data_IF_407782937871
#
_entry.id   IF_407782937871
#
_cell.length_a   1.000
_cell.length_b   1.000
_cell.length_c   1.000
_cell.angle_alpha   90.00
_cell.angle_beta   90.00
_cell.angle_gamma   90.00
#
_symmetry.space_group_name_H-M   'P 1'
#
loop_
_entity.id
_entity.type
_entity.pdbx_description
1 polymer ?
#
# COMPACT_ATOMS: atom_id res chain seq x y z
N UNK A 1 -46.78 26.82 -45.15
CA UNK A 1 -45.70 26.30 -43.83
C UNK A 1 -44.88 24.99 -44.44
N UNK A 2 -43.41 25.52 -43.94
CA UNK A 2 -42.32 25.02 -44.36
C UNK A 2 -41.85 24.79 -43.04
N UNK A 3 -41.77 23.17 -42.83
CA UNK A 3 -41.55 22.15 -42.15
C UNK A 3 -39.75 22.75 -42.16
N UNK A 4 -38.68 23.00 -40.98
CA UNK A 4 -37.81 22.41 -40.73
C UNK A 4 -37.33 21.16 -39.88
N UNK A 5 -36.58 20.30 -40.90
CA UNK A 5 -35.87 19.29 -39.97
C UNK A 5 -34.67 19.52 -39.35
N UNK A 6 -34.43 19.78 -38.14
CA UNK A 6 -32.99 20.59 -37.80
C UNK A 6 -32.74 18.55 -37.10
N UNK A 7 -31.74 18.38 -38.08
CA UNK A 7 -30.79 16.72 -37.95
C UNK A 7 -29.84 17.37 -36.74
N UNK A 8 -30.00 16.74 -35.08
CA UNK A 8 -28.55 16.62 -34.71
C UNK A 8 -28.14 16.01 -34.52
N UNK A 9 -26.64 16.35 -34.99
CA UNK A 9 -25.42 14.87 -35.39
C UNK A 9 -24.99 15.23 -33.75
N UNK A 10 -24.88 14.23 -33.34
CA UNK A 10 -24.16 13.81 -31.70
C UNK A 10 -22.44 13.59 -33.10
N UNK A 11 -21.83 14.32 -32.40
CA UNK A 11 -20.49 13.83 -32.73
C UNK A 11 -19.87 13.06 -31.55
N UNK A 12 -19.81 11.88 -31.92
CA UNK A 12 -19.09 10.85 -30.69
C UNK A 12 -17.44 11.06 -31.26
N UNK A 13 -16.82 11.91 -29.97
CA UNK A 13 -15.03 11.70 -30.18
C UNK A 13 -15.16 10.35 -29.71
N UNK A 14 -14.29 9.88 -30.98
CA UNK A 14 -13.94 8.41 -30.86
C UNK A 14 -12.27 9.30 -29.83
N UNK A 15 -11.77 8.72 -28.93
CA UNK A 15 -10.94 9.02 -28.55
C UNK A 15 -9.87 7.96 -29.44
N UNK A 16 -8.72 8.35 -29.91
CA UNK A 16 -7.70 7.81 -30.53
C UNK A 16 -7.14 6.92 -29.63
N UNK A 17 -6.23 6.10 -29.75
CA UNK A 17 -4.88 5.09 -29.37
C UNK A 17 -4.00 5.61 -28.43
N UNK A 18 -3.58 6.66 -29.13
CA UNK A 18 -2.88 7.32 -28.50
C UNK A 18 -3.34 8.03 -26.80
N UNK A 19 -4.58 8.28 -26.84
CA UNK A 19 -4.99 8.92 -25.24
C UNK A 19 -5.34 8.46 -24.23
N UNK A 20 -4.96 6.64 -24.59
CA UNK A 20 -4.83 5.63 -23.30
C UNK A 20 -3.57 6.07 -22.25
N UNK A 21 -3.81 6.31 -21.41
CA UNK A 21 -2.30 6.00 -20.70
C UNK A 21 -1.60 5.08 -20.29
N UNK A 22 -0.55 5.01 -20.26
CA UNK A 22 0.14 3.44 -20.47
C UNK A 22 -0.04 2.87 -19.54
N UNK A 23 -0.17 1.82 -19.76
CA UNK A 23 -0.62 0.38 -18.64
C UNK A 23 0.39 0.50 -17.32
N UNK A 24 0.48 0.01 -16.49
CA UNK A 24 1.53 -0.26 -15.13
C UNK A 24 1.41 -1.63 -15.21
N UNK A 25 2.76 -2.10 -15.16
CA UNK A 25 3.10 -3.32 -14.58
C UNK A 25 3.40 -2.96 -12.96
N UNK A 26 2.74 -4.13 -12.32
CA UNK A 26 2.76 -3.81 -10.80
C UNK A 26 3.09 -5.27 -9.90
N UNK A 27 3.08 -5.75 -8.72
CA UNK A 27 3.10 -6.68 -7.77
C UNK A 27 1.57 -6.36 -7.08
N UNK A 28 1.01 -7.21 -6.96
CA UNK A 28 0.02 -6.86 -6.24
C UNK A 28 -0.10 -7.98 -5.18
N UNK A 29 -0.57 -7.79 -4.18
CA UNK A 29 -0.47 -8.13 -2.52
C UNK A 29 -1.91 -8.26 -1.74
N UNK A 30 -2.63 -9.32 -1.57
CA UNK A 30 -3.58 -9.36 -0.99
C UNK A 30 -4.17 -10.26 -0.60
N UNK A 31 -5.54 -10.74 -0.70
CA UNK A 31 -6.15 -11.65 -1.38
C UNK A 31 -5.66 -13.24 -2.37
N UNK A 32 -5.19 -12.15 -3.39
CA UNK A 32 -4.29 -12.75 -4.30
C UNK A 32 -2.97 -11.89 -4.58
N UNK A 33 -2.23 -12.49 -4.69
CA UNK A 33 -0.92 -12.65 -5.11
C UNK A 33 0.15 -12.29 -6.43
N UNK A 34 0.41 -11.71 -7.45
CA UNK A 34 0.62 -11.69 -8.81
C UNK A 34 1.15 -10.34 -9.43
N UNK A 35 1.89 -10.57 -9.86
CA UNK A 35 2.67 -9.72 -11.13
C UNK A 35 1.83 -9.83 -12.32
N UNK A 36 1.32 -8.05 -12.45
CA UNK A 36 0.57 -7.65 -13.69
C UNK A 36 1.71 -7.07 -14.58
N UNK A 37 1.39 -7.51 -16.23
CA UNK A 37 2.48 -6.09 -17.01
C UNK A 37 1.55 -5.10 -17.01
N UNK A 38 1.66 -4.31 -18.08
CA UNK A 38 1.18 -3.23 -18.72
C UNK A 38 0.52 -3.04 -19.32
N UNK A 39 0.09 -4.57 -19.96
CA UNK A 39 -0.86 -5.27 -20.50
C UNK A 39 -2.38 -5.41 -19.92
N UNK A 40 -1.92 -5.73 -18.78
CA UNK A 40 -3.17 -5.92 -17.66
C UNK A 40 -2.97 -7.67 -17.63
N UNK A 41 -1.77 -8.29 -18.51
CA UNK A 41 -1.58 -9.53 -18.34
C UNK A 41 -1.20 -10.08 -17.00
N UNK A 42 -1.44 -11.56 -16.31
CA UNK A 42 -1.30 -11.88 -15.20
C UNK A 42 0.93 -12.93 -15.74
N UNK A 43 1.69 -12.02 -14.98
CA UNK A 43 2.76 -13.36 -15.82
C UNK A 43 3.26 -13.96 -14.38
N UNK A 44 3.08 -13.76 -13.35
CA UNK A 44 3.82 -14.47 -12.30
C UNK A 44 2.58 -14.54 -11.09
N UNK A 45 2.59 -15.47 -10.23
CA UNK A 45 1.28 -16.01 -9.27
C UNK A 45 2.03 -16.37 -7.91
N UNK A 46 1.57 -15.83 -7.05
CA UNK A 46 2.06 -17.06 -5.82
C UNK A 46 0.76 -17.62 -5.02
N UNK A 47 0.86 -18.75 -4.23
CA UNK A 47 -0.48 -19.10 -3.95
C UNK A 47 -0.70 -19.15 -2.34
N UNK A 48 -0.55 -17.55 -1.88
CA UNK A 48 -0.70 -17.37 -0.78
C UNK A 48 -1.34 -15.91 -0.28
N UNK A 49 -1.94 -15.86 0.42
CA UNK A 49 -2.78 -14.49 0.80
C UNK A 49 -1.89 -13.64 1.54
N UNK A 50 -1.10 -12.58 1.08
CA UNK A 50 -0.52 -11.72 1.48
C UNK A 50 -0.86 -10.34 1.96
N UNK A 51 0.46 -9.56 2.75
CA UNK A 51 -0.20 -8.43 3.20
C UNK A 51 0.77 -7.48 2.77
N UNK A 52 2.27 -7.39 2.75
CA UNK A 52 3.23 -6.65 2.47
C UNK A 52 4.17 -7.07 1.96
N UNK A 53 5.10 -6.58 0.86
CA UNK A 53 5.77 -7.47 0.12
C UNK A 53 7.01 -5.97 -1.00
N UNK A 54 7.71 -7.16 -1.61
CA UNK A 54 7.95 -6.33 -2.75
C UNK A 54 8.89 -7.01 -3.65
N UNK A 55 9.11 -6.98 -4.61
CA UNK A 55 10.43 -7.39 -5.85
C UNK A 55 11.26 -6.66 -5.44
N UNK A 56 12.50 -7.85 -5.07
CA UNK A 56 13.67 -7.31 -4.49
C UNK A 56 14.77 -7.11 -5.79
N UNK A 57 15.64 -6.41 -5.42
CA UNK A 57 16.99 -6.17 -6.43
C UNK A 57 17.40 -7.66 -7.23
N UNK A 58 17.79 -8.68 -6.33
CA UNK A 58 18.13 -9.81 -7.04
C UNK A 58 16.85 -10.65 -8.18
N UNK A 59 16.00 -10.16 -7.81
CA UNK A 59 14.64 -10.49 -8.53
C UNK A 59 13.49 -11.46 -8.30
N UNK A 60 13.98 -11.92 -6.99
CA UNK A 60 12.84 -12.47 -6.27
C UNK A 60 12.11 -11.44 -5.07
N UNK A 61 11.26 -12.41 -4.69
CA UNK A 61 10.22 -11.54 -3.53
C UNK A 61 10.32 -12.01 -2.22
N UNK A 62 10.14 -10.56 -1.63
CA UNK A 62 9.69 -10.25 -0.07
C UNK A 62 8.54 -10.31 0.08
N UNK A 63 7.78 -11.47 0.97
CA UNK A 63 6.11 -11.35 1.07
C UNK A 63 5.61 -11.69 2.51
N UNK A 64 4.96 -10.96 3.24
CA UNK A 64 4.14 -11.36 4.44
C UNK A 64 2.89 -12.60 3.55
N UNK A 65 3.33 -13.51 4.73
CA UNK A 65 2.13 -14.24 4.82
C UNK A 65 1.18 -14.25 5.83
N UNK A 66 -0.11 -14.43 5.61
CA UNK A 66 -1.08 -14.33 6.20
C UNK A 66 -1.01 -15.81 7.39
N UNK A 67 -2.03 -15.90 8.62
CA UNK A 67 -2.07 -17.34 8.87
C UNK A 67 -2.00 -18.33 8.00
N UNK A 68 -1.18 -19.53 8.32
CA UNK A 68 -1.59 -20.67 7.54
C UNK A 68 -1.38 -21.90 8.71
N UNK A 69 -1.63 -23.11 8.63
CA UNK A 69 -1.27 -24.59 9.35
C UNK A 69 0.15 -24.33 9.56
N UNK A 70 1.38 -23.86 8.56
CA UNK A 70 2.58 -23.72 8.61
C UNK A 70 3.15 -22.53 8.89
N UNK A 71 2.47 -21.31 9.35
CA UNK A 71 2.52 -19.83 10.09
C UNK A 71 1.57 -19.88 10.85
N UNK A 72 1.39 -20.09 11.87
CA UNK A 72 0.40 -20.46 12.62
C UNK A 72 0.25 -18.10 13.30
N UNK A 73 1.26 -17.78 13.14
CA UNK A 73 1.67 -16.29 13.39
C UNK A 73 1.16 -15.63 11.63
N UNK A 74 1.29 -16.08 10.96
CA UNK A 74 2.21 -15.48 9.81
C UNK A 74 3.31 -15.69 9.86
N UNK A 75 4.48 -15.19 8.59
CA UNK A 75 5.56 -14.91 8.20
C UNK A 75 5.93 -13.97 7.82
N UNK A 76 7.49 -13.74 7.72
CA UNK A 76 8.26 -13.15 6.18
C UNK A 76 8.79 -13.97 5.10
N UNK A 77 8.91 -14.23 4.26
CA UNK A 77 9.24 -14.97 3.38
C UNK A 77 10.13 -14.63 1.87
N UNK A 78 11.55 -14.96 2.18
CA UNK A 78 11.92 -14.44 0.30
C UNK A 78 11.59 -15.61 -0.34
N UNK A 79 10.90 -15.71 -1.42
CA UNK A 79 10.62 -16.44 -2.53
C UNK A 79 11.77 -16.17 -3.90
N UNK A 80 11.88 -17.14 -4.62
CA UNK A 80 12.78 -17.16 -6.06
C UNK A 80 10.93 -16.91 -6.94
N UNK A 81 11.54 -16.82 -8.06
CA UNK A 81 10.39 -16.84 -9.20
C UNK A 81 9.60 -17.91 -9.64
N UNK A 82 10.43 -18.61 -9.56
CA UNK A 82 9.84 -20.76 -9.43
C UNK A 82 9.32 -20.95 -7.85
N UNK A 83 9.13 -20.08 -6.73
CA UNK A 83 8.39 -19.97 -5.63
C UNK A 83 8.87 -21.11 -4.62
N UNK A 84 10.27 -20.97 -4.78
CA UNK A 84 11.07 -21.64 -3.80
C UNK A 84 11.03 -21.08 -2.70
N UNK A 85 10.99 -20.98 -1.43
CA UNK A 85 11.32 -20.18 -0.25
C UNK A 85 13.07 -20.34 -0.25
N UNK A 86 13.52 -19.21 0.12
CA UNK A 86 15.38 -19.36 0.27
C UNK A 86 15.58 -18.53 1.73
N UNK A 87 14.56 -17.85 2.56
CA UNK A 87 14.51 -16.99 3.69
C UNK A 87 13.49 -17.01 4.09
N UNK A 88 13.40 -17.37 5.64
CA UNK A 88 11.89 -17.32 6.17
C UNK A 88 12.24 -16.44 7.87
N UNK A 89 10.97 -15.47 8.15
CA UNK A 89 11.07 -15.27 9.54
C UNK A 89 9.47 -16.13 9.66
N UNK A 90 9.59 -16.86 11.03
CA UNK A 90 8.28 -17.57 11.05
C UNK A 90 7.62 -16.59 12.20
N UNK A 91 6.52 -15.03 12.14
CA UNK A 91 5.73 -15.23 13.16
C UNK A 91 5.72 -15.81 14.42
N UNK A 92 6.06 -14.61 15.62
CA UNK A 92 5.61 -15.49 17.14
C UNK A 92 4.29 -14.68 17.47
N UNK A 93 3.88 -14.18 17.17
CA UNK A 93 2.36 -13.58 17.79
C UNK A 93 1.55 -14.15 16.69
N UNK A 94 0.11 -12.71 16.53
CA UNK A 94 -0.90 -13.72 16.05
C UNK A 94 -0.67 -13.37 14.62
N UNK A 95 0.20 -11.88 14.27
CA UNK A 95 0.17 -11.75 12.92
C UNK A 95 1.63 -11.10 12.23
N UNK A 96 1.86 -11.07 11.31
CA UNK A 96 3.34 -10.39 10.52
C UNK A 96 2.32 -9.47 9.27
N UNK A 97 2.95 -7.69 9.38
CA UNK A 97 1.83 -6.87 8.79
C UNK A 97 2.73 -6.08 7.61
N UNK A 98 4.41 -6.22 8.17
CA UNK A 98 5.40 -5.57 6.91
C UNK A 98 6.10 -6.52 6.66
N UNK A 99 6.97 -5.95 5.50
CA UNK A 99 7.74 -6.98 4.93
C UNK A 99 8.98 -5.64 4.17
N UNK A 100 10.17 -5.00 4.77
CA UNK A 100 10.48 -4.33 3.55
C UNK A 100 12.42 -4.92 3.88
N UNK A 101 12.79 -4.84 2.93
CA UNK A 101 14.32 -5.06 3.07
C UNK A 101 15.14 -3.78 3.00
N UNK A 102 15.27 -3.59 3.96
CA UNK A 102 16.34 -2.16 4.83
C UNK A 102 18.27 -2.48 3.58
N UNK A 103 18.57 -1.23 3.18
CA UNK A 103 19.69 -1.09 3.17
C UNK A 103 21.26 -1.60 3.47
N UNK A 104 20.61 -2.00 4.65
CA UNK A 104 21.71 -3.05 5.34
C UNK A 104 21.81 -4.49 5.18
N UNK A 105 20.77 -4.47 4.40
CA UNK A 105 19.93 -6.16 4.30
C UNK A 105 19.67 -6.30 5.59
N UNK A 106 19.23 -5.89 6.42
CA UNK A 106 18.07 -6.20 7.20
C UNK A 106 16.45 -6.47 6.81
N UNK A 107 15.16 -7.19 7.34
CA UNK A 107 14.24 -6.49 7.50
C UNK A 107 13.44 -6.38 8.16
N UNK A 108 12.85 -5.26 8.10
CA UNK A 108 12.01 -4.60 8.58
C UNK A 108 10.79 -5.06 8.64
N UNK A 109 10.08 -5.35 10.17
CA UNK A 109 8.56 -6.41 9.95
C UNK A 109 7.93 -5.87 11.49
N UNK A 110 6.60 -5.76 11.19
CA UNK A 110 6.07 -5.78 12.81
C UNK A 110 5.12 -6.82 12.95
N UNK A 111 4.89 -6.92 14.06
CA UNK A 111 4.16 -8.22 14.42
C UNK A 111 2.80 -7.16 15.55
N UNK A 112 1.78 -8.26 15.21
CA UNK A 112 0.16 -7.87 15.77
C UNK A 112 0.04 -9.16 16.79
N UNK A 113 -0.01 -8.86 17.98
CA UNK A 113 -0.78 -9.81 19.12
C UNK A 113 -0.50 -8.95 20.55
N UNK A 114 -0.44 -10.05 21.36
CA UNK A 114 -0.38 -9.50 23.09
C UNK A 114 0.53 -8.78 22.81
N UNK A 115 1.81 -8.50 22.71
CA UNK A 115 2.70 -7.61 22.72
C UNK A 115 3.38 -7.12 21.31
N UNK A 116 2.52 -6.28 20.74
CA UNK A 116 2.61 -5.86 19.28
C UNK A 116 4.22 -5.03 19.36
N UNK A 117 4.57 -5.24 18.02
CA UNK A 117 6.58 -4.94 18.25
C UNK A 117 6.93 -4.63 16.31
N UNK A 118 7.56 -3.76 15.96
CA UNK A 118 8.43 -3.63 15.43
C UNK A 118 10.05 -4.17 15.55
N UNK A 119 10.37 -4.79 14.49
CA UNK A 119 11.69 -6.04 14.37
C UNK A 119 12.24 -5.27 13.20
N UNK A 120 13.57 -5.13 13.49
CA UNK A 120 14.48 -5.32 12.60
C UNK A 120 15.14 -6.94 12.65
N UNK A 121 15.29 -7.74 11.54
CA UNK A 121 15.27 -8.95 11.69
C UNK A 121 16.57 -9.10 10.56
N UNK A 122 18.15 -9.69 11.10
CA UNK A 122 18.73 -9.92 9.98
C UNK A 122 18.72 -11.31 9.23
N UNK A 123 19.58 -11.58 8.41
CA UNK A 123 18.85 -12.40 7.27
C UNK A 123 19.97 -14.18 8.00
N UNK A 124 19.99 -13.92 9.09
CA UNK A 124 20.73 -15.37 10.33
C UNK A 124 19.35 -15.46 11.07
N UNK A 125 18.31 -14.22 11.03
CA UNK A 125 17.44 -14.53 11.96
C UNK A 125 17.62 -13.92 13.57
N UNK A 126 18.78 -13.15 13.41
CA UNK A 126 18.90 -12.22 14.92
C UNK A 126 18.02 -11.07 14.84
N UNK A 127 17.65 -10.84 16.23
CA UNK A 127 16.68 -9.42 15.86
C UNK A 127 18.20 -8.22 16.39
N UNK A 128 17.73 -7.56 15.53
CA UNK A 128 19.11 -6.16 15.12
C UNK A 128 18.17 -4.66 16.24
N UNK A 129 17.43 -5.41 16.08
CA UNK A 129 16.04 -3.75 16.75
C UNK A 129 14.65 -4.75 17.30
N UNK A 130 14.22 -4.19 18.32
CA UNK A 130 12.63 -4.54 18.79
C UNK A 130 12.24 -3.30 19.24
N UNK A 131 11.07 -2.43 18.90
CA UNK A 131 10.40 -1.67 19.45
C UNK A 131 9.13 -1.86 19.82
N UNK A 132 8.46 -2.17 21.14
CA UNK A 132 7.32 -2.11 21.65
C UNK A 132 6.55 -1.44 21.05
N UNK A 133 5.53 -1.48 20.52
CA UNK A 133 4.33 -1.02 19.91
C UNK A 133 3.17 -0.70 21.12
N UNK A 134 2.88 0.64 21.10
CA UNK A 134 2.02 0.94 22.25
C UNK A 134 0.80 0.87 21.59
N UNK A 135 -0.25 -0.33 21.18
CA UNK A 135 -1.61 -0.43 20.65
C UNK A 135 -2.45 -0.40 22.12
N UNK A 136 -3.44 -0.02 22.00
CA UNK A 136 -4.74 0.20 22.87
C UNK A 136 -5.55 -1.15 22.43
N UNK A 137 -5.82 -0.86 21.50
CA UNK A 137 -7.10 -1.81 21.22
C UNK A 137 -6.28 -3.57 21.30
N UNK A 138 -7.36 -4.78 21.42
CA UNK A 138 -7.21 -5.86 22.07
C UNK A 138 -7.50 -7.02 20.72
N UNK A 139 -7.58 -6.14 19.69
CA UNK A 139 -8.26 -6.95 18.18
C UNK A 139 -6.79 -6.64 17.46
N UNK A 140 -6.30 -7.60 17.63
CA UNK A 140 -4.52 -8.07 17.20
C UNK A 140 -4.64 -7.07 15.71
N UNK A 141 -5.75 -7.96 15.11
CA UNK A 141 -5.87 -7.15 13.28
C UNK A 141 -5.70 -5.44 13.21
N UNK A 142 -6.07 -4.47 14.08
CA UNK A 142 -6.16 -3.11 13.78
C UNK A 142 -5.05 -2.65 14.59
N UNK A 143 -3.98 -3.47 15.23
CA UNK A 143 -3.05 -2.86 16.06
C UNK A 143 -2.03 -1.85 15.37
N UNK A 144 -1.41 -2.44 14.19
CA UNK A 144 -0.46 -1.95 13.18
C UNK A 144 -0.39 -2.92 11.88
N UNK A 145 0.41 -1.33 10.85
CA UNK A 145 -0.05 -2.30 8.96
C UNK A 145 1.32 -1.11 9.05
N UNK A 146 1.36 -1.20 7.45
CA UNK A 146 2.53 -0.93 6.65
C UNK A 146 3.75 -0.09 7.32
N UNK A 147 4.49 -0.62 8.15
CA UNK A 147 5.94 0.28 8.67
C UNK A 147 6.43 0.68 7.55
N UNK A 148 7.48 1.96 7.69
CA UNK A 148 8.31 2.21 6.57
C UNK A 148 9.84 2.74 7.51
N UNK A 149 11.01 2.18 7.57
CA UNK A 149 11.88 3.31 7.93
C UNK A 149 12.24 4.61 7.01
N UNK A 150 12.52 5.23 7.60
CA UNK A 150 12.72 6.68 7.17
C UNK A 150 13.91 7.31 6.82
N UNK A 151 14.55 7.72 5.82
CA UNK A 151 16.23 8.51 5.61
C UNK A 151 16.43 9.19 6.84
N UNK A 152 16.14 9.62 7.81
CA UNK A 152 16.79 10.01 9.18
C UNK A 152 16.84 8.59 10.02
N UNK A 153 16.82 7.16 9.26
CA UNK A 153 16.75 6.20 10.87
C UNK A 153 15.41 6.11 11.50
N UNK A 154 14.87 6.46 11.73
CA UNK A 154 13.09 5.96 12.15
C UNK A 154 12.32 5.29 11.67
N UNK A 155 11.37 4.96 12.28
CA UNK A 155 9.79 4.14 11.68
C UNK A 155 9.12 5.21 11.68
N UNK A 156 8.28 5.08 10.53
CA UNK A 156 6.85 5.52 10.66
C UNK A 156 5.53 4.33 10.52
N UNK A 157 5.07 3.96 11.53
CA UNK A 157 4.49 3.12 11.77
C UNK A 157 2.58 3.38 11.91
N UNK A 158 2.16 3.63 10.42
CA UNK A 158 0.18 2.97 10.86
C UNK A 158 -0.05 2.25 12.27
N UNK A 159 -0.80 2.88 13.13
CA UNK A 159 -1.17 1.56 14.53
C UNK A 159 -2.62 2.78 14.21
N UNK A 160 -3.19 1.61 14.57
CA UNK A 160 -4.98 1.96 14.86
C UNK A 160 -5.32 2.98 14.45
N UNK A 161 -5.85 4.05 14.64
CA UNK A 161 -6.04 5.34 14.49
C UNK A 161 -5.15 6.75 14.09
N UNK A 162 -3.74 6.30 14.72
CA UNK A 162 -2.43 7.17 14.52
C UNK A 162 -1.38 6.65 13.69
N UNK A 163 -1.06 7.72 13.27
CA UNK A 163 0.61 7.33 12.52
C UNK A 163 1.50 8.03 13.25
N UNK A 164 2.38 6.85 14.22
CA UNK A 164 3.61 7.14 14.97
C UNK A 164 5.11 7.14 14.10
N UNK A 165 6.05 7.69 14.74
CA UNK A 165 6.99 8.06 14.17
C UNK A 165 7.86 7.86 15.47
N UNK A 166 8.95 6.63 15.42
CA UNK A 166 9.35 6.00 16.37
C UNK A 166 10.91 6.37 16.01
N UNK A 167 11.94 6.70 17.07
CA UNK A 167 13.30 6.96 16.91
C UNK A 167 14.03 5.45 17.05
N UNK A 168 14.69 5.28 17.22
CA UNK A 168 15.54 3.56 17.04
C UNK A 168 15.70 3.56 18.21
N UNK A 169 15.96 4.12 19.45
CA UNK A 169 15.31 3.91 21.06
C UNK A 169 14.05 3.76 21.43
N UNK A 170 13.03 3.74 20.24
CA UNK A 170 11.42 3.15 20.48
C UNK A 170 10.73 4.35 21.26
N UNK A 171 11.09 5.48 21.26
CA UNK A 171 10.73 6.92 21.50
C UNK A 171 9.80 7.67 20.44
N UNK A 172 8.64 7.79 20.54
CA UNK A 172 7.66 8.41 20.03
C UNK A 172 7.91 9.91 20.00
N UNK A 173 8.54 10.11 18.28
CA UNK A 173 9.04 11.83 18.44
C UNK A 173 7.75 12.48 17.82
N UNK A 174 7.30 11.98 16.93
CA UNK A 174 5.87 12.50 16.12
C UNK A 174 4.61 11.70 15.88
N UNK A 175 3.72 12.34 16.17
CA UNK A 175 2.28 11.45 15.86
C UNK A 175 1.38 12.19 15.02
N UNK A 176 0.50 11.63 14.36
CA UNK A 176 -0.62 12.26 14.10
C UNK A 176 -1.81 11.10 14.11
N UNK A 177 -2.72 11.59 14.79
CA UNK A 177 -4.29 10.98 14.76
C UNK A 177 -4.94 11.29 13.90
N UNK A 178 -5.76 10.76 12.86
CA UNK A 178 -6.65 10.41 11.69
C UNK A 178 -7.55 11.49 12.65
N UNK A 179 -8.19 12.22 11.53
CA UNK A 179 -9.29 13.46 11.59
C UNK A 179 -10.50 12.72 12.48
N UNK A 180 -10.97 13.48 13.33
CA UNK A 180 -12.40 12.89 13.65
C UNK A 180 -12.79 12.77 12.31
N UNK A 181 -13.81 11.02 12.40
CA UNK A 181 -14.95 10.77 12.10
C UNK A 181 -14.93 9.54 13.17
N UNK A 182 -16.08 9.24 13.46
CA UNK A 182 -17.15 7.97 13.42
C UNK A 182 -16.20 6.50 13.38
N UNK A 183 -16.09 6.01 13.97
CA UNK A 183 -15.89 4.72 13.82
C UNK A 183 -14.51 4.01 13.51
N UNK A 184 -13.47 3.96 13.28
CA UNK A 184 -12.33 3.03 12.82
C UNK A 184 -11.84 3.57 11.34
N UNK A 185 -11.69 4.73 11.37
CA UNK A 185 -10.60 5.68 10.36
C UNK A 185 -9.39 5.15 10.84
N UNK A 186 -8.90 3.49 10.49
CA UNK A 186 -7.79 3.05 10.76
C UNK A 186 -6.36 3.62 9.81
N UNK A 187 -5.49 4.38 10.05
CA UNK A 187 -4.68 4.50 9.46
C UNK A 187 -3.80 3.02 9.05
N UNK A 188 -3.43 3.45 7.40
CA UNK A 188 -3.01 1.94 7.17
C UNK A 188 -1.70 2.03 6.37
N UNK A 189 -1.48 2.91 6.03
CA UNK A 189 0.29 3.26 4.97
C UNK A 189 0.01 4.85 5.31
N UNK A 190 1.35 5.10 5.48
CA UNK A 190 1.94 6.76 5.57
C UNK A 190 2.96 6.53 5.28
N UNK A 191 3.44 8.03 4.51
CA UNK A 191 4.44 7.90 3.47
C UNK A 191 4.85 9.66 3.45
N UNK A 192 6.31 9.53 4.08
CA UNK A 192 6.99 10.59 4.96
C UNK A 192 8.20 10.77 3.07
N UNK A 193 7.98 12.22 2.58
CA UNK A 193 8.65 12.85 2.18
C UNK A 193 9.86 13.52 2.49
N UNK A 194 10.81 13.80 1.35
CA UNK A 194 11.75 14.55 1.99
C UNK A 194 11.30 16.04 2.52
N UNK A 195 10.49 16.35 1.88
CA UNK A 195 10.15 17.89 2.83
C UNK A 195 8.94 17.86 3.70
N UNK A 196 9.12 16.48 4.70
CA UNK A 196 8.38 16.43 5.63
C UNK A 196 7.09 16.26 5.80
N UNK A 197 6.73 15.72 4.54
CA UNK A 197 4.97 15.79 4.22
C UNK A 197 4.70 14.25 4.76
N UNK A 198 3.77 14.07 5.09
CA UNK A 198 3.20 12.54 5.26
C UNK A 198 1.86 12.62 4.69
N UNK A 199 1.92 11.73 3.66
CA UNK A 199 0.66 11.14 3.11
C UNK A 199 0.16 9.56 4.10
N UNK A 200 -1.41 9.78 4.10
CA UNK A 200 -1.89 8.68 4.74
C UNK A 200 -3.17 8.14 4.48
N UNK A 201 -3.14 7.27 4.33
CA UNK A 201 -4.65 6.11 4.07
C UNK A 201 -4.91 6.11 5.00
N UNK A 202 -6.68 6.38 5.14
CA UNK A 202 -7.66 6.15 6.58
C UNK A 202 -8.42 4.85 5.88
N UNK A 203 -8.74 4.02 6.05
CA UNK A 203 -8.80 2.44 5.17
C UNK A 203 -10.64 2.62 5.86
N UNK A 204 -11.45 2.90 6.40
CA UNK A 204 -12.84 3.19 6.90
C UNK A 204 -13.28 4.11 6.79
N UNK A 205 -12.83 5.27 6.53
CA UNK A 205 -13.41 6.45 5.89
C UNK A 205 -13.21 6.78 4.50
N UNK A 206 -12.31 5.75 3.79
CA UNK A 206 -12.13 5.85 2.39
C UNK A 206 -11.78 7.35 2.04
N UNK A 207 -10.46 7.57 2.99
CA UNK A 207 -9.98 9.16 2.87
C UNK A 207 -8.38 8.99 2.72
N UNK A 208 -7.40 9.91 1.75
CA UNK A 208 -6.47 9.97 2.17
C UNK A 208 -6.08 11.93 2.52
N UNK A 209 -4.96 11.43 3.39
CA UNK A 209 -4.97 13.36 3.57
C UNK A 209 -3.28 12.87 3.80
N UNK A 210 -2.77 14.11 3.72
CA UNK A 210 -1.57 14.73 3.49
C UNK A 210 -1.23 15.65 4.04
N UNK A 211 -0.46 15.54 5.37
CA UNK A 211 -0.16 16.44 6.57
C UNK A 211 1.53 16.72 6.32
N UNK A 212 1.30 18.34 6.86
CA UNK A 212 2.53 18.92 6.82
C UNK A 212 3.35 18.43 7.51
N UNK A 213 4.57 18.89 7.99
CA UNK A 213 5.47 18.45 9.50
C UNK A 213 5.25 18.64 10.82
N UNK A 214 4.12 20.04 11.12
CA UNK A 214 3.11 20.31 11.84
C UNK A 214 2.41 19.51 12.07
N UNK A 215 1.66 18.30 11.54
CA UNK A 215 0.49 18.03 11.31
C UNK A 215 -0.47 18.04 10.94
N UNK A 216 -0.49 19.46 9.98
CA UNK A 216 -1.76 20.57 9.65
C UNK A 216 -1.82 19.83 8.05
N UNK A 217 -3.24 19.06 7.69
CA UNK A 217 -3.38 18.63 6.88
C UNK A 217 -3.40 19.84 5.61
N UNK A 218 -2.97 19.44 4.52
CA UNK A 218 -2.81 20.74 3.19
C UNK A 218 -3.46 20.14 2.43
N UNK A 219 -3.63 18.66 1.85
CA UNK A 219 -4.25 18.19 0.83
C UNK A 219 -5.02 17.03 1.39
N UNK A 220 -6.31 16.82 0.97
CA UNK A 220 -7.26 15.90 1.26
C UNK A 220 -7.93 14.92 0.01
N UNK A 221 -8.05 13.50 -0.30
CA UNK A 221 -9.06 12.91 -1.02
C UNK A 221 -9.86 12.12 -0.07
N UNK A 222 -10.93 12.57 -0.82
CA UNK A 222 -12.98 12.01 0.05
C UNK A 222 -13.22 11.24 -1.28
N UNK A 223 -14.25 10.36 -0.55
CA UNK A 223 -15.04 9.89 -1.53
C UNK A 223 -16.41 10.71 -2.17
N UNK A 224 -16.52 11.06 -3.60
CA UNK A 224 -17.16 11.89 -4.60
C UNK A 224 -15.87 12.42 -4.94
N UNK A 225 -15.00 12.73 -4.64
CA UNK A 225 -13.56 13.96 -5.31
C UNK A 225 -13.42 13.34 -6.66
N UNK A 226 -13.36 12.03 -6.99
CA UNK A 226 -13.29 11.91 -8.61
C UNK A 226 -14.25 11.40 -9.09
N UNK A 227 -14.18 11.94 -10.18
CA UNK A 227 -15.10 11.95 -11.02
C UNK A 227 -15.74 10.06 -11.42
N UNK A 228 -16.56 9.07 -11.59
CA UNK A 228 -16.51 7.97 -11.66
C UNK A 228 -15.86 6.38 -11.24
N UNK A 229 -15.04 7.35 -9.84
CA UNK A 229 -14.43 6.05 -9.04
C UNK A 229 -14.85 6.50 -7.45
N UNK A 230 -15.33 5.84 -7.25
CA UNK A 230 -15.90 5.34 -5.95
C UNK A 230 -14.06 5.77 -5.10
N UNK A 231 -14.15 6.07 -3.36
CA UNK A 231 -13.32 5.61 -2.59
C UNK A 231 -13.82 4.19 -2.23
N UNK A 232 -13.14 3.15 -1.61
CA UNK A 232 -13.86 2.19 -1.00
C UNK A 232 -12.75 1.16 -0.15
N UNK A 233 -12.56 1.56 0.99
CA UNK A 233 -11.52 1.35 2.03
C UNK A 233 -9.87 1.59 1.44
N UNK A 234 -9.59 2.52 1.34
CA UNK A 234 -8.11 2.73 0.72
C UNK A 234 -7.28 2.23 1.27
N UNK A 235 -6.26 1.20 1.10
CA UNK A 235 -4.89 1.02 1.83
C UNK A 235 -3.22 1.57 1.45
N UNK A 236 -3.03 0.83 0.52
CA UNK A 236 -1.58 1.21 -0.15
C UNK A 236 -1.63 2.56 -0.81
N UNK A 237 -0.38 2.98 -0.40
CA UNK A 237 -0.10 4.13 -1.32
C UNK A 237 1.19 4.51 -2.27
N UNK A 238 1.33 4.65 -3.01
CA UNK A 238 2.60 5.25 -3.87
C UNK A 238 2.73 6.97 -4.29
N UNK A 239 3.79 7.13 -3.49
CA UNK A 239 3.95 8.66 -4.21
C UNK A 239 4.94 8.64 -5.62
N UNK A 240 4.32 8.93 -7.00
CA UNK A 240 5.65 8.97 -7.99
C UNK A 240 6.61 10.32 -7.83
N UNK A 241 7.44 10.17 -8.56
CA UNK A 241 8.42 11.58 -8.69
C UNK A 241 7.63 12.45 -9.56
N UNK A 242 6.91 12.47 -10.43
CA UNK A 242 5.99 12.99 -11.14
C UNK A 242 4.60 13.89 -9.79
N UNK A 243 4.70 14.04 -8.60
CA UNK A 243 3.63 14.15 -7.80
C UNK A 243 2.28 13.60 -7.39
N UNK A 244 2.08 12.60 -8.75
CA UNK A 244 0.66 11.59 -8.87
C UNK A 244 0.65 10.56 -7.61
N UNK A 245 0.11 10.33 -7.11
CA UNK A 245 -0.82 9.61 -6.23
C UNK A 245 -0.86 8.21 -6.95
N UNK A 246 -0.68 6.77 -6.38
CA UNK A 246 -0.88 5.44 -6.85
C UNK A 246 -1.91 5.24 -5.33
N UNK A 247 -2.58 4.74 -5.20
CA UNK A 247 -3.90 4.03 -4.22
C UNK A 247 -4.46 2.67 -4.74
N UNK A 248 -4.54 2.34 -3.34
CA UNK A 248 -5.61 0.65 -3.27
C UNK A 248 -6.82 1.19 -2.93
N UNK A 249 -7.82 0.25 -3.72
CA UNK A 249 -8.98 0.48 -3.06
C UNK A 249 -9.41 -0.87 -2.66
N UNK A 250 -9.39 -1.40 -1.44
CA UNK A 250 -8.96 -2.41 -0.93
C UNK A 250 -11.10 -3.60 -0.92
N UNK A 251 -11.95 -2.48 -0.83
CA UNK A 251 -13.04 -3.07 -0.77
C UNK A 251 -13.70 -3.28 -1.76
N UNK A 252 -13.43 -2.25 -3.38
CA UNK A 252 -13.69 -2.38 -4.67
C UNK A 252 -14.09 -3.65 -5.10
N UNK A 253 -14.67 -3.85 -5.85
CA UNK A 253 -15.06 -5.07 -6.85
C UNK A 253 -15.73 -4.75 -7.91
N UNK A 254 -15.05 -5.36 -8.94
CA UNK A 254 -15.53 -5.20 -10.72
C UNK A 254 -17.19 -4.39 -11.02
N UNK A 255 -16.96 -3.67 -11.30
CA UNK A 255 -16.33 -2.93 -12.04
C UNK A 255 -15.53 -1.91 -11.27
N UNK A 256 -15.71 -2.05 -10.37
CA UNK A 256 -15.02 -0.34 -9.48
C UNK A 256 -13.39 -0.60 -10.11
N UNK A 257 -12.23 0.76 -9.57
CA UNK A 257 -11.21 0.16 -10.46
C UNK A 257 -10.70 -0.04 -8.26
N UNK A 258 -9.59 -1.35 -8.39
CA UNK A 258 -9.02 -1.57 -7.42
C UNK A 258 -7.81 -0.59 -6.92
N UNK A 259 -7.38 -0.51 -8.23
CA UNK A 259 -6.16 0.68 -8.07
C UNK A 259 -6.25 1.72 -8.89
N UNK A 260 -6.11 2.81 -8.22
CA UNK A 260 -6.02 4.44 -9.03
C UNK A 260 -5.28 5.17 -9.11
N UNK A 261 -4.53 6.39 -10.34
CA UNK A 261 -3.64 6.83 -10.18
C UNK A 261 -4.34 8.18 -10.26
N UNK A 262 -3.83 9.08 -9.36
CA UNK A 262 -4.68 10.53 -9.85
C UNK A 262 -3.63 11.46 -9.58
N UNK A 263 -3.46 12.71 -10.40
CA UNK A 263 -2.82 13.84 -9.78
C UNK A 263 -3.43 14.41 -9.00
N UNK A 264 -2.25 15.62 -8.21
CA UNK A 264 -2.51 16.51 -6.89
C UNK A 264 -3.53 16.96 -7.45
N UNK A 265 -4.73 17.58 -8.62
CA UNK A 265 -5.36 18.25 -8.93
C UNK A 265 -6.85 17.22 -8.96
N UNK A 266 -6.58 15.71 -8.50
CA UNK A 266 -7.57 15.11 -8.28
C UNK A 266 -8.18 14.18 -9.77
N UNK A 267 -7.58 14.65 -11.13
CA UNK A 267 -7.24 14.06 -12.33
C UNK A 267 -7.26 12.36 -12.01
N UNK A 268 -7.89 11.92 -12.35
CA UNK A 268 -7.76 10.27 -12.26
C UNK A 268 -6.84 10.24 -14.06
N UNK A 269 -5.53 9.63 -13.70
CA UNK A 269 -4.51 9.25 -14.93
C UNK A 269 -4.34 7.25 -15.32
N UNK A 270 -4.87 6.94 -14.27
CA UNK A 270 -4.94 5.21 -14.82
C UNK A 270 -6.01 4.24 -13.66
N UNK A 271 -6.44 3.57 -14.45
CA UNK A 271 -7.21 2.59 -13.07
C UNK A 271 -6.94 1.05 -13.49
N UNK A 272 -7.08 0.16 -12.72
CA UNK A 272 -6.88 -0.93 -12.36
C UNK A 272 -7.92 -1.48 -12.39
N UNK A 273 -8.64 -3.01 -12.79
CA UNK A 273 -9.66 -3.11 -12.39
C UNK A 273 -9.24 -4.65 -12.38
N UNK A 274 -9.78 -5.66 -12.10
CA UNK A 274 -9.75 -7.43 -12.26
C UNK A 274 -10.97 -7.99 -11.63
N UNK A 275 -11.56 -8.90 -12.28
CA UNK A 275 -12.74 -9.64 -11.85
C UNK A 275 -12.98 -10.50 -10.46
N UNK A 276 -11.45 -10.34 -9.55
CA UNK A 276 -11.34 -11.28 -8.84
C UNK A 276 -12.21 -10.48 -7.64
N UNK A 277 -12.84 -11.46 -6.57
CA UNK A 277 -13.38 -10.70 -5.09
C UNK A 277 -12.38 -10.46 -4.20
N UNK A 278 -11.36 -10.64 -4.29
CA UNK A 278 -10.23 -10.13 -3.79
C UNK A 278 -9.76 -8.65 -3.42
N UNK A 279 -9.60 -7.73 -2.16
CA UNK A 279 -8.91 -6.94 -2.03
C UNK A 279 -7.32 -6.78 -2.09
N UNK A 280 -6.96 -5.32 -2.49
CA UNK A 280 -5.74 -5.47 -2.56
C UNK A 280 -4.88 -4.36 -1.34
N UNK A 281 -4.28 -4.99 -0.78
CA UNK A 281 -3.66 -4.76 0.56
C UNK A 281 -2.51 -3.75 0.52
N UNK A 282 -1.61 -3.73 -0.63
CA UNK A 282 -0.78 -3.55 -0.77
C UNK A 282 -0.06 -3.83 -2.37
N UNK A 283 0.60 -2.78 -2.89
CA UNK A 283 1.03 -2.69 -4.28
C UNK A 283 2.47 -2.06 -4.98
N UNK A 284 3.52 -2.90 -5.48
CA UNK A 284 4.74 -1.85 -6.02
C UNK A 284 4.36 -1.87 -7.31
N UNK A 285 4.83 -0.69 -8.08
CA UNK A 285 5.02 -0.41 -9.26
C UNK A 285 6.42 -1.16 -9.76
N UNK A 286 6.41 -1.49 -10.75
CA UNK A 286 6.85 -1.94 -11.56
C UNK A 286 7.11 -1.58 -13.06
N UNK A 287 8.60 -1.26 -13.22
CA UNK A 287 9.10 -1.09 -14.82
C UNK A 287 8.99 -2.31 -15.94
N UNK A 288 8.59 -1.95 -16.87
CA UNK A 288 8.57 -3.04 -18.20
C UNK A 288 9.62 -4.85 -17.90
N UNK A 289 11.02 -4.43 -17.24
CA UNK A 289 11.61 -5.66 -16.54
C UNK A 289 10.82 -6.14 -15.60
N UNK A 290 10.34 -5.84 -14.81
CA UNK A 290 9.90 -6.28 -13.66
C UNK A 290 10.43 -6.01 -12.44
N UNK A 291 11.42 -5.06 -12.39
CA UNK A 291 12.08 -4.65 -11.42
C UNK A 291 11.32 -3.28 -10.31
N UNK A 292 11.37 -3.36 -9.34
CA UNK A 292 10.61 -1.80 -9.03
C UNK A 292 10.90 -0.21 -9.16
N UNK A 293 10.00 0.21 -9.82
CA UNK A 293 9.95 1.43 -10.45
C UNK A 293 10.24 2.30 -9.65
N UNK A 294 11.85 3.60 -10.34
CA UNK A 294 12.54 4.20 -9.18
C UNK A 294 12.14 5.36 -9.01
N UNK A 295 12.68 5.55 -7.89
CA UNK A 295 11.74 7.21 -7.02
C UNK A 295 10.47 6.85 -6.51
N UNK A 296 9.65 5.96 -6.51
CA UNK A 296 8.89 6.12 -5.95
C UNK A 296 8.96 5.99 -5.08
N UNK A 297 8.02 6.28 -3.71
CA UNK A 297 8.10 6.63 -2.44
C UNK A 297 6.72 5.63 -1.99
N UNK A 298 6.79 4.49 -1.20
CA UNK A 298 5.98 3.36 -0.72
C UNK A 298 5.76 2.71 0.48
#
# INVERSE_FOLDING_TARGET
MIRILLCWFSATLALTAADQPAGRSFLMLGGVTQIVDAAGKVTWKYPAVTRDGAVLPNGNLLLTLSKTKAYPGGAVVEVTRDQKVVWEYKGTQTEVNTAVLLDNGNILLTEAGDKPRLLEVARDGSIKVEIPLGCQTTNHHMQSRMARKLTNGNYLVPQEKTVREYDAAGKVIWERQSPESTLDNRTFCGLRNAAGHTLISLTVGSHIIEVDAAGKIVWELRDGDLQGVPLNRTTALSWLPNGNIVFSNYAARSPQAKMVEITRDKKVVWTHTDTSKEGVHEFQLLDDAGKPLVGVLR
#
